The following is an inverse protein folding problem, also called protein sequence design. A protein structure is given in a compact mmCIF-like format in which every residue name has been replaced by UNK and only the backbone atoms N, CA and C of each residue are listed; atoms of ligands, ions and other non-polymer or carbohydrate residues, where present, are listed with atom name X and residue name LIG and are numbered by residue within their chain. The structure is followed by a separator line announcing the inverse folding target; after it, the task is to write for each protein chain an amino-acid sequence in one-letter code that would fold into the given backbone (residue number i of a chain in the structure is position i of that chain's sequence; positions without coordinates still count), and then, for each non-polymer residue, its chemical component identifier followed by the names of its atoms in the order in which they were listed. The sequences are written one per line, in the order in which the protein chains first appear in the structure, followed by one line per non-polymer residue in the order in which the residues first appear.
data_IF_128331686528
#
_entry.id   IF_128331686528
#
_cell.length_a   1.000
_cell.length_b   1.000
_cell.length_c   1.000
_cell.angle_alpha   90.00
_cell.angle_beta   90.00
_cell.angle_gamma   90.00
#
_symmetry.space_group_name_H-M   'P 1'
#
loop_
_entity.id
_entity.type
_entity.pdbx_description
1 polymer ?
#
# COMPACT_ATOMS: atom_id res chain seq x y z
N UNK A 1 14.28 -28.82 -16.27
CA UNK A 1 13.74 -27.96 -16.18
C UNK A 1 13.69 -27.01 -15.68
N UNK A 2 14.13 -25.79 -15.83
CA UNK A 2 14.66 -24.25 -15.44
C UNK A 2 13.46 -23.82 -14.50
N UNK A 3 13.97 -23.57 -13.27
CA UNK A 3 13.19 -22.92 -12.08
C UNK A 3 13.10 -21.21 -12.87
N UNK A 4 11.77 -21.00 -12.92
CA UNK A 4 11.55 -19.83 -12.61
C UNK A 4 10.99 -18.79 -11.79
N UNK A 5 12.00 -17.68 -11.55
CA UNK A 5 12.18 -16.80 -10.29
C UNK A 5 11.22 -16.16 -10.01
N UNK A 6 11.28 -15.63 -8.60
CA UNK A 6 10.11 -14.27 -8.48
C UNK A 6 9.58 -13.56 -9.27
N UNK A 7 8.35 -13.22 -9.69
CA UNK A 7 7.82 -11.95 -10.91
C UNK A 7 8.27 -10.56 -10.11
N UNK A 8 8.72 -9.41 -10.42
CA UNK A 8 8.18 -8.09 -9.97
C UNK A 8 7.34 -7.70 -10.58
N UNK A 9 6.28 -6.90 -9.85
CA UNK A 9 5.64 -5.81 -9.87
C UNK A 9 5.64 -4.35 -9.69
N UNK A 10 4.85 -3.54 -10.34
CA UNK A 10 5.12 -2.00 -10.64
C UNK A 10 3.47 -1.14 -11.21
N UNK A 11 3.41 -0.58 -10.29
CA UNK A 11 2.33 0.53 -10.91
C UNK A 11 3.17 1.88 -11.02
N UNK A 12 2.44 2.33 -12.65
CA UNK A 12 2.70 2.51 -13.64
C UNK A 12 3.86 4.16 -13.58
N UNK A 13 4.43 4.50 -14.57
CA UNK A 13 4.30 5.64 -15.55
C UNK A 13 5.33 5.67 -16.58
N UNK A 14 5.17 5.33 -17.91
CA UNK A 14 5.65 5.94 -18.72
C UNK A 14 6.86 5.07 -19.35
N UNK A 15 7.08 5.09 -21.16
CA UNK A 15 6.45 4.31 -22.14
C UNK A 15 7.90 3.96 -23.08
N UNK A 16 8.77 2.93 -23.25
CA UNK A 16 9.16 2.35 -24.36
C UNK A 16 10.17 0.86 -24.18
N UNK A 17 10.52 0.24 -24.82
CA UNK A 17 10.67 -1.04 -24.90
C UNK A 17 11.93 -1.59 -24.74
N UNK A 18 12.23 -3.18 -23.78
CA UNK A 18 12.60 -4.19 -23.58
C UNK A 18 13.22 -4.92 -22.75
N UNK A 19 11.86 -5.54 -21.62
CA UNK A 19 11.85 -6.57 -20.84
C UNK A 19 10.60 -7.34 -20.19
N UNK A 20 9.52 -7.43 -21.48
CA UNK A 20 8.59 -8.30 -20.94
C UNK A 20 7.96 -8.13 -19.78
N UNK A 21 7.77 -6.30 -19.72
CA UNK A 21 6.94 -6.18 -18.56
C UNK A 21 5.52 -5.93 -18.69
N UNK A 22 4.97 -6.61 -17.96
CA UNK A 22 3.08 -6.13 -18.07
C UNK A 22 2.90 -4.88 -17.74
N UNK A 23 2.54 -4.13 -18.99
CA UNK A 23 2.07 -2.77 -18.30
C UNK A 23 0.33 -3.03 -18.59
N UNK A 24 -0.61 -2.47 -17.68
CA UNK A 24 -1.64 -1.80 -18.07
C UNK A 24 -1.85 -0.89 -16.88
N UNK A 25 -2.52 0.38 -17.22
CA UNK A 25 -2.96 1.63 -17.29
C UNK A 25 -4.36 1.07 -16.35
N UNK A 26 -4.98 1.31 -15.32
CA UNK A 26 -6.27 0.48 -15.28
C UNK A 26 -5.78 -0.39 -13.68
N UNK A 27 -6.77 -0.38 -13.22
CA UNK A 27 -6.59 -1.67 -11.83
C UNK A 27 -5.37 -2.64 -11.60
N UNK A 28 -4.91 -2.67 -10.69
CA UNK A 28 -4.17 -3.76 -9.95
C UNK A 28 -4.79 -5.21 -10.55
N UNK A 29 -5.69 -5.51 -11.03
CA UNK A 29 -6.27 -6.70 -11.14
C UNK A 29 -5.96 -7.90 -11.91
N UNK A 30 -5.49 -7.25 -13.17
CA UNK A 30 -5.19 -8.70 -13.81
C UNK A 30 -4.00 -9.38 -13.58
N UNK A 31 -3.10 -8.46 -13.81
CA UNK A 31 -1.40 -9.16 -12.98
C UNK A 31 -1.57 -10.20 -11.28
N UNK A 32 -2.02 -9.61 -10.84
CA UNK A 32 -2.41 -10.01 -9.29
C UNK A 32 -3.31 -11.22 -9.33
N UNK A 33 -4.84 -11.05 -10.22
CA UNK A 33 -5.38 -12.13 -10.45
C UNK A 33 -4.95 -13.25 -11.17
N UNK A 34 -3.81 -12.85 -12.45
CA UNK A 34 -3.04 -13.77 -12.62
C UNK A 34 -1.97 -15.10 -12.04
N UNK A 35 -1.47 -14.49 -10.85
CA UNK A 35 -0.49 -14.59 -10.00
C UNK A 35 -1.23 -15.39 -8.73
N UNK A 36 -2.11 -14.86 -8.86
CA UNK A 36 -3.48 -15.66 -7.63
C UNK A 36 -3.12 -17.19 -8.02
N UNK A 37 -3.89 -17.15 -9.22
CA UNK A 37 -4.32 -18.18 -10.12
C UNK A 37 -3.33 -18.80 -10.83
N UNK A 38 -2.34 -18.61 -11.10
CA UNK A 38 -0.73 -19.33 -11.68
C UNK A 38 0.03 -20.09 -10.52
N UNK A 39 -0.16 -21.62 -10.38
CA UNK A 39 0.18 -22.22 -9.57
C UNK A 39 1.81 -22.34 -9.76
N UNK A 40 2.78 -22.30 -10.49
CA UNK A 40 3.66 -22.06 -10.65
C UNK A 40 4.27 -20.83 -9.66
N UNK A 41 3.73 -19.42 -9.20
CA UNK A 41 3.55 -18.19 -8.76
C UNK A 41 3.53 -18.85 -7.24
N UNK A 42 4.69 -19.02 -6.23
CA UNK A 42 4.58 -19.18 -5.05
C UNK A 42 4.84 -17.49 -4.10
N UNK A 43 5.28 -16.40 -4.42
CA UNK A 43 4.83 -15.43 -3.79
C UNK A 43 5.15 -14.39 -4.70
N UNK A 44 4.83 -13.47 -4.51
CA UNK A 44 4.48 -12.17 -4.91
C UNK A 44 5.87 -10.70 -4.82
N UNK A 45 6.11 -9.95 -5.73
CA UNK A 45 7.13 -8.48 -4.54
C UNK A 45 6.66 -7.91 -5.24
N UNK A 46 6.03 -6.60 -4.12
CA UNK A 46 5.33 -5.64 -4.30
C UNK A 46 6.52 -4.52 -4.46
N UNK A 47 6.97 -3.92 -5.05
CA UNK A 47 7.89 -2.04 -5.21
C UNK A 47 7.27 -1.45 -6.28
N UNK A 48 8.14 -0.43 -6.15
CA UNK A 48 7.83 0.63 -6.70
C UNK A 48 8.37 1.17 -7.69
N UNK A 49 8.64 2.28 -8.62
CA UNK A 49 9.49 2.85 -10.01
C UNK A 49 9.82 4.18 -9.28
N UNK A 50 11.41 4.16 -9.63
CA UNK A 50 11.98 5.69 -9.77
C UNK A 50 12.38 5.86 -8.26
N UNK A 51 12.04 6.90 -7.87
CA UNK A 51 12.32 7.71 -6.27
C UNK A 51 11.03 6.91 -5.22
N UNK A 52 9.94 6.75 -5.97
CA UNK A 52 8.16 6.45 -5.06
C UNK A 52 8.72 4.90 -5.32
N UNK A 53 8.33 4.63 -3.71
CA UNK A 53 7.22 2.94 -3.72
C UNK A 53 5.87 3.01 -4.00
N UNK A 54 5.32 4.22 -3.65
CA UNK A 54 4.07 4.94 -3.75
C UNK A 54 3.69 6.39 -3.43
N UNK A 55 3.33 7.22 -4.20
CA UNK A 55 2.76 8.35 -3.34
C UNK A 55 1.43 8.20 -3.32
N UNK A 56 0.70 7.32 -2.75
CA UNK A 56 -0.54 7.32 -2.62
C UNK A 56 -1.57 7.48 -3.43
N UNK A 57 -2.94 8.07 -2.99
CA UNK A 57 -3.92 8.86 -3.68
C UNK A 57 -2.96 10.78 -4.51
N UNK A 58 -3.45 10.40 -5.95
CA UNK A 58 -2.42 11.69 -6.80
C UNK A 58 -3.03 12.67 -6.56
N UNK A 59 -3.27 13.67 -5.80
CA UNK A 59 -3.17 15.09 -5.53
C UNK A 59 -3.51 16.39 -6.47
N UNK A 60 -2.93 15.60 -7.79
CA UNK A 60 -2.25 16.47 -8.76
C UNK A 60 -3.03 16.06 -10.15
N UNK A 61 -3.97 15.16 -9.85
CA UNK A 61 -4.66 14.00 -11.41
C UNK A 61 -5.92 14.26 -10.79
N UNK A 62 -6.81 14.83 -11.66
CA UNK A 62 -8.14 14.12 -12.05
C UNK A 62 -9.13 13.07 -10.97
N UNK A 63 -8.97 13.22 -9.85
CA UNK A 63 -9.50 12.81 -8.87
C UNK A 63 -10.71 13.87 -8.36
N UNK A 64 -11.42 13.24 -8.62
CA UNK A 64 -13.15 13.72 -8.40
C UNK A 64 -13.78 13.48 -7.00
N UNK A 65 -13.23 14.43 -5.69
CA UNK A 65 -13.08 14.03 -4.61
C UNK A 65 -14.96 14.21 -4.19
N UNK A 66 -15.70 14.96 -5.01
CA UNK A 66 -16.67 15.12 -5.06
C UNK A 66 -17.55 13.89 -5.49
N UNK A 67 -16.97 12.72 -5.67
CA UNK A 67 -17.58 11.50 -6.18
C UNK A 67 -17.57 10.49 -4.89
N UNK A 68 -16.48 11.05 -3.57
CA UNK A 68 -16.64 10.72 -2.56
C UNK A 68 -17.76 10.70 -1.68
N UNK A 69 -18.38 9.83 -1.74
CA UNK A 69 -20.01 9.56 -0.56
C UNK A 69 -20.85 9.41 -2.00
N UNK A 70 -20.68 9.36 -3.36
CA UNK A 70 -21.19 8.65 -3.94
C UNK A 70 -21.75 7.69 -4.84
N UNK A 71 -22.77 6.87 -3.89
CA UNK A 71 -23.62 6.00 -4.30
C UNK A 71 -22.70 4.25 -4.69
N UNK A 72 -21.73 3.94 -4.13
CA UNK A 72 -20.82 2.60 -3.67
C UNK A 72 -20.30 2.19 -5.29
N UNK A 73 -19.99 3.62 -6.25
CA UNK A 73 -19.46 3.62 -7.68
C UNK A 73 -18.40 3.02 -7.89
N UNK A 74 -17.75 2.43 -8.82
CA UNK A 74 -16.14 2.22 -9.37
C UNK A 74 -15.54 3.59 -9.23
N UNK A 75 -16.19 4.58 -9.78
CA UNK A 75 -15.39 5.67 -9.46
C UNK A 75 -15.00 6.73 -8.17
N UNK A 76 -15.76 5.62 -7.12
CA UNK A 76 -14.86 6.32 -5.95
C UNK A 76 -13.67 5.85 -5.49
N UNK A 77 -12.41 7.16 -5.19
CA UNK A 77 -11.39 6.90 -4.88
C UNK A 77 -10.96 6.23 -3.15
N UNK A 78 -12.07 5.90 -2.89
CA UNK A 78 -11.83 4.94 -1.31
C UNK A 78 -12.18 3.81 -1.75
N UNK A 79 -13.05 3.65 -2.29
CA UNK A 79 -13.35 2.43 -2.98
C UNK A 79 -12.01 1.87 -3.31
N UNK A 80 -11.82 2.32 -4.51
CA UNK A 80 -10.41 1.77 -5.37
C UNK A 80 -9.17 1.51 -4.25
N UNK A 81 -8.71 2.77 -3.51
CA UNK A 81 -8.11 2.10 -2.45
C UNK A 81 -8.06 1.08 -1.68
N UNK A 82 -9.54 0.73 -1.24
CA UNK A 82 -9.64 -0.37 -0.17
C UNK A 82 -9.67 -1.19 -1.28
N UNK A 83 -9.92 -1.93 -2.57
CA UNK A 83 -10.11 -2.62 -2.87
C UNK A 83 -8.28 -2.86 -2.95
N UNK A 84 -7.71 -2.10 -3.37
CA UNK A 84 -6.40 -2.31 -3.10
C UNK A 84 -5.38 -2.85 -2.47
N UNK A 85 -5.87 -2.21 -1.62
CA UNK A 85 -5.36 -2.71 0.07
C UNK A 85 -5.59 -4.07 0.68
N UNK A 86 -7.23 -4.23 0.40
CA UNK A 86 -7.65 -5.62 0.32
C UNK A 86 -7.24 -6.71 -0.36
N UNK A 87 -7.01 -6.43 -1.60
CA UNK A 87 -6.15 -7.33 -2.45
C UNK A 87 -4.81 -7.98 -1.88
N UNK A 88 -4.04 -7.46 -1.29
CA UNK A 88 -2.89 -7.44 -1.14
C UNK A 88 -2.80 -8.33 0.47
N UNK A 89 -3.60 -7.46 1.13
CA UNK A 89 -4.01 -7.66 2.47
C UNK A 89 -4.80 -9.28 2.86
N UNK A 90 -5.49 -9.69 1.39
CA UNK A 90 -5.73 -10.90 1.39
C UNK A 90 -5.41 -12.09 0.09
N UNK A 91 -4.18 -11.36 -0.22
CA UNK A 91 -3.78 -12.15 -1.14
C UNK A 91 -3.35 -13.89 -0.55
N UNK A 92 -3.82 -14.98 -0.88
CA UNK A 92 -3.51 -16.25 -0.65
C UNK A 92 -1.92 -16.39 -0.41
N UNK A 93 -1.22 -16.10 -1.20
CA UNK A 93 0.04 -16.19 -1.19
C UNK A 93 1.31 -15.08 -0.74
N UNK A 94 2.69 -15.42 0.23
CA UNK A 94 2.96 -14.51 0.24
C UNK A 94 3.47 -13.19 -0.67
N UNK A 95 3.12 -12.11 0.36
CA UNK A 95 3.13 -10.35 -0.70
C UNK A 95 3.97 -10.19 -0.11
N UNK A 96 5.33 -9.72 -0.22
CA UNK A 96 6.75 -9.36 0.31
C UNK A 96 6.76 -7.65 -0.44
N UNK A 97 7.00 -6.54 0.40
CA UNK A 97 6.87 -5.58 0.19
C UNK A 97 8.42 -5.28 -0.13
N UNK A 98 8.61 -4.32 -0.99
CA UNK A 98 10.28 -4.29 -1.37
C UNK A 98 10.47 -2.43 -1.60
N UNK A 99 11.22 -1.89 -0.46
CA UNK A 99 10.72 -0.56 -0.63
C UNK A 99 12.47 0.07 -0.40
N UNK A 100 12.12 0.65 -1.96
CA UNK A 100 13.18 1.45 -2.26
C UNK A 100 13.11 3.10 -2.21
N UNK A 101 11.88 3.65 -2.25
CA UNK A 101 11.78 4.97 -2.00
C UNK A 101 10.90 5.83 -1.62
N UNK A 102 10.12 6.61 -2.02
CA UNK A 102 9.09 7.32 -1.16
C UNK A 102 7.73 6.12 -1.07
N UNK A 103 7.33 6.35 0.37
CA UNK A 103 6.06 5.38 0.57
C UNK A 103 5.05 6.36 1.86
N UNK A 104 3.95 6.92 1.12
CA UNK A 104 3.39 8.34 1.41
C UNK A 104 2.18 8.23 1.67
N UNK A 105 1.63 8.62 2.32
CA UNK A 105 0.15 8.32 2.66
C UNK A 105 -0.76 6.98 2.14
N UNK A 106 -1.85 6.77 1.43
CA UNK A 106 -1.93 5.54 1.01
C UNK A 106 -0.87 4.22 0.65
N UNK A 107 0.49 5.25 0.15
CA UNK A 107 1.36 4.56 -0.28
C UNK A 107 2.07 3.39 0.76
N UNK A 108 2.19 4.42 2.39
CA UNK A 108 3.05 3.30 3.15
C UNK A 108 2.06 2.40 3.76
N UNK A 109 0.25 2.46 3.78
CA UNK A 109 -0.67 2.08 4.26
C UNK A 109 -0.94 0.54 3.29
N UNK A 110 -0.01 0.89 1.62
CA UNK A 110 0.12 -0.30 0.93
C UNK A 110 0.99 -1.32 1.31
N UNK A 111 2.23 -0.81 1.73
CA UNK A 111 3.18 -1.30 2.33
C UNK A 111 2.66 -2.11 3.37
N UNK A 112 2.29 -1.64 4.41
CA UNK A 112 1.42 -2.29 5.42
C UNK A 112 0.57 -3.13 5.43
N UNK A 113 -0.26 -3.61 4.04
CA UNK A 113 -1.03 -4.48 3.17
C UNK A 113 -0.31 -5.61 3.19
N UNK A 114 0.89 -5.50 3.17
CA UNK A 114 1.68 -6.34 2.48
C UNK A 114 2.37 -7.27 3.61
N UNK A 115 2.98 -9.09 4.21
CA UNK A 115 3.04 -9.53 5.00
C UNK A 115 4.00 -8.99 5.58
N UNK A 116 5.53 -9.40 4.67
CA UNK A 116 6.60 -8.95 5.03
C UNK A 116 7.31 -7.74 4.01
N UNK A 117 7.71 -6.64 5.21
CA UNK A 117 8.15 -5.53 4.62
C UNK A 117 9.74 -5.59 4.53
N UNK A 118 10.50 -4.83 3.44
CA UNK A 118 12.29 -5.01 3.47
C UNK A 118 12.41 -3.60 2.84
N UNK A 119 13.04 -3.36 3.41
CA UNK A 119 13.45 -1.47 2.67
C UNK A 119 15.35 -1.78 2.35
N UNK A 120 15.12 -0.30 1.69
CA UNK A 120 16.60 -0.38 1.35
C UNK A 120 16.98 0.55 2.30
N UNK A 121 18.36 0.37 3.29
CA UNK A 121 19.14 1.32 4.22
C UNK A 121 19.43 2.69 2.99
N UNK A 122 18.59 3.98 2.60
CA UNK A 122 18.81 5.19 1.48
C UNK A 122 17.93 6.33 1.82
N UNK A 123 18.15 6.92 0.70
CA UNK A 123 17.77 8.33 0.88
C UNK A 123 16.21 8.44 0.58
N UNK A 124 14.96 8.49 1.85
CA UNK A 124 13.55 8.11 0.85
C UNK A 124 12.60 8.91 2.13
N UNK A 125 11.28 8.89 2.53
CA UNK A 125 10.48 9.38 2.94
C UNK A 125 9.60 8.49 3.56
N UNK A 126 9.20 8.34 3.98
CA UNK A 126 7.83 7.62 4.63
C UNK A 126 7.22 8.00 5.71
N UNK A 127 5.29 8.08 6.07
CA UNK A 127 4.39 8.50 6.75
C UNK A 127 3.30 8.53 6.35
N UNK A 128 2.43 8.99 6.88
CA UNK A 128 1.11 9.31 6.68
C UNK A 128 0.86 10.50 6.73
N UNK A 129 0.66 11.34 5.75
CA UNK A 129 0.29 13.23 6.80
C UNK A 129 -0.92 13.10 6.41
N UNK A 130 -1.37 12.65 6.01
CA UNK A 130 -3.08 12.75 5.33
C UNK A 130 -4.01 14.19 6.57
N UNK A 131 -3.63 13.98 7.46
CA UNK A 131 -4.28 14.98 8.53
C UNK A 131 -3.37 16.27 8.52
N UNK A 132 -2.39 16.47 8.09
CA UNK A 132 -1.83 17.43 7.64
C UNK A 132 -2.34 18.31 6.54
N UNK A 133 -2.66 17.68 5.63
CA UNK A 133 -3.39 17.80 4.36
C UNK A 133 -4.31 17.88 4.16
N UNK A 134 -5.59 17.64 5.40
CA UNK A 134 -7.38 18.27 5.69
C UNK A 134 -7.52 16.50 5.10
N UNK A 135 -6.98 15.18 5.17
CA UNK A 135 -7.87 14.40 5.39
C UNK A 135 -7.84 13.20 6.03
N UNK A 136 -8.92 12.98 6.57
CA UNK A 136 -9.39 11.18 7.24
C UNK A 136 -9.17 10.34 6.64
N UNK A 137 -9.01 8.79 7.35
CA UNK A 137 -8.40 7.75 6.49
C UNK A 137 -9.88 7.17 6.40
N UNK A 138 -9.97 6.49 5.50
CA UNK A 138 -11.12 5.16 5.16
C UNK A 138 -10.84 4.15 6.37
N UNK A 139 -12.24 3.56 6.30
CA UNK A 139 -11.74 2.33 7.61
C UNK A 139 -11.01 1.87 6.94
N UNK A 140 -11.02 0.91 5.97
CA UNK A 140 -9.89 -0.04 5.32
C UNK A 140 -8.32 0.15 5.98
N UNK A 141 -8.09 1.39 4.90
CA UNK A 141 -6.90 2.20 5.26
C UNK A 141 -6.52 2.17 6.92
N UNK A 142 -7.50 2.60 7.93
CA UNK A 142 -7.24 2.86 9.11
C UNK A 142 -6.74 1.80 10.14
N UNK A 143 -8.01 0.31 9.84
CA UNK A 143 -7.68 -1.16 10.28
C UNK A 143 -6.83 -1.87 9.85
N UNK A 144 -5.99 -1.52 8.38
CA UNK A 144 -4.73 -2.16 8.30
C UNK A 144 -3.08 -1.19 9.39
N UNK A 145 -3.71 0.04 9.54
CA UNK A 145 -2.66 0.57 9.98
C UNK A 145 -2.65 -0.27 11.63
N UNK A 146 -3.81 -0.02 12.37
CA UNK A 146 -4.21 -0.62 13.37
C UNK A 146 -3.76 -2.40 13.33
N UNK A 147 -3.45 -3.03 12.75
CA UNK A 147 -3.46 -4.34 12.48
C UNK A 147 -1.96 -4.50 12.57
N UNK A 148 -1.37 -3.44 11.86
CA UNK A 148 0.48 -4.05 12.08
C UNK A 148 1.50 -3.01 12.67
N UNK A 149 0.61 -1.91 13.11
CA UNK A 149 1.40 -1.01 14.25
C UNK A 149 0.81 -1.13 15.54
N UNK A 150 1.93 -1.13 16.44
CA UNK A 150 1.98 -1.04 17.84
C UNK A 150 0.57 0.59 17.67
N UNK A 151 -0.09 1.24 19.32
CA UNK A 151 -0.80 1.98 19.68
C UNK A 151 0.17 2.85 19.25
N UNK A 152 1.27 3.42 19.90
CA UNK A 152 2.78 4.26 19.76
C UNK A 152 2.50 4.65 18.25
N UNK A 153 3.04 3.73 17.54
CA UNK A 153 3.30 4.05 15.88
C UNK A 153 2.33 4.13 15.57
N UNK A 154 1.48 3.66 15.39
CA UNK A 154 -0.18 4.07 14.92
C UNK A 154 -0.47 5.63 15.50
N UNK A 155 -0.57 5.62 16.25
CA UNK A 155 -0.87 7.26 16.98
C UNK A 155 0.61 8.82 16.40
N UNK A 156 1.88 8.33 16.26
CA UNK A 156 3.11 8.89 16.11
C UNK A 156 2.66 9.01 14.49
N UNK A 157 2.66 7.93 13.60
CA UNK A 157 2.66 8.16 11.98
C UNK A 157 1.16 8.98 11.50
N UNK A 158 -0.06 8.01 12.39
CA UNK A 158 -1.35 8.79 12.26
C UNK A 158 -1.83 10.52 12.50
N UNK A 159 -1.49 10.67 13.65
CA UNK A 159 -1.38 12.10 14.33
C UNK A 159 -0.80 12.76 14.04
N UNK A 160 0.82 12.57 14.12
CA UNK A 160 1.78 13.30 13.65
C UNK A 160 1.57 13.56 12.46
N UNK A 161 1.09 13.23 11.46
CA UNK A 161 1.24 13.51 9.87
C UNK A 161 1.99 14.28 9.90
N UNK A 162 3.77 13.51 10.08
CA UNK A 162 4.85 14.25 9.56
C UNK A 162 5.35 12.81 8.81
N UNK A 163 6.51 13.13 7.80
CA UNK A 163 7.11 12.48 6.66
C UNK A 163 8.64 11.98 7.25
N UNK A 164 9.01 10.92 7.73
CA UNK A 164 10.15 10.75 8.60
C UNK A 164 11.01 9.79 6.99
N UNK A 165 12.42 10.03 7.67
CA UNK A 165 13.35 9.46 6.79
C UNK A 165 13.87 7.94 6.92
N UNK A 166 14.14 7.31 6.14
CA UNK A 166 14.03 5.89 5.80
C UNK A 166 14.95 4.99 6.82
N UNK A 167 15.70 5.50 7.67
CA UNK A 167 16.67 5.09 8.47
C UNK A 167 15.72 5.12 10.13
N UNK A 168 14.16 5.44 10.23
CA UNK A 168 13.36 4.99 11.10
C UNK A 168 12.16 4.48 10.47
N UNK A 169 12.19 3.66 9.68
CA UNK A 169 11.52 2.86 9.48
C UNK A 169 10.92 1.78 9.97
N UNK A 170 11.91 0.82 10.79
CA UNK A 170 12.09 0.00 11.29
C UNK A 170 11.42 0.23 12.99
N UNK A 171 11.62 1.30 13.33
CA UNK A 171 11.59 2.23 14.47
C UNK A 171 9.77 2.17 14.54
N UNK A 172 9.49 2.83 13.43
CA UNK A 172 7.75 2.85 13.04
C UNK A 172 7.06 1.95 12.80
N UNK A 173 7.71 0.93 12.65
CA UNK A 173 6.88 -0.33 12.55
C UNK A 173 6.57 -0.61 10.97
N UNK A 174 7.09 0.32 9.96
CA UNK A 174 6.98 0.52 8.42
C UNK A 174 7.60 -0.83 7.99
N UNK A 175 8.65 -1.11 8.06
CA UNK A 175 9.17 -1.91 7.59
C UNK A 175 10.05 -3.10 8.80
N UNK A 176 10.05 -4.87 8.10
CA UNK A 176 10.39 -5.50 9.37
C UNK A 176 12.00 -5.43 9.43
N UNK A 177 12.98 -5.51 8.27
CA UNK A 177 14.37 -4.77 7.81
C UNK A 177 14.81 -3.60 7.29
N UNK A 178 15.51 -3.37 7.60
CA UNK A 178 16.47 -2.46 6.64
C UNK A 178 17.60 -2.77 6.22
N UNK A 179 17.96 -2.83 5.05
CA UNK A 179 18.88 -3.74 4.42
C UNK A 179 20.05 -2.70 3.61
N UNK A 180 21.58 -3.17 3.73
CA UNK A 180 22.58 -2.15 2.88
C UNK A 180 21.91 -2.81 1.53
N UNK A 181 22.47 -1.54 0.39
CA UNK A 181 22.25 -1.92 -0.65
C UNK A 181 22.72 -3.08 -1.53
N UNK A 182 23.81 -3.16 -1.27
CA UNK A 182 24.84 -4.62 -1.99
C UNK A 182 23.96 -5.74 -1.67
N UNK A 183 23.18 -5.96 -0.59
CA UNK A 183 22.38 -7.04 -0.56
C UNK A 183 20.78 -6.93 -0.13
N UNK A 184 20.22 -5.69 -1.01
CA UNK A 184 18.93 -5.53 -0.33
C UNK A 184 18.14 -6.65 -1.59
N UNK A 185 18.23 -6.75 -2.92
CA UNK A 185 17.78 -7.30 -3.93
C UNK A 185 17.67 -8.87 -3.64
N UNK A 186 18.82 -9.53 -3.13
CA UNK A 186 18.96 -10.42 -3.00
C UNK A 186 18.22 -11.04 -1.71
N UNK A 187 18.31 -10.56 -0.35
CA UNK A 187 17.61 -10.61 0.57
C UNK A 187 16.22 -10.59 0.63
N UNK A 188 15.94 -9.60 -0.45
CA UNK A 188 14.05 -9.70 -0.49
C UNK A 188 13.88 -11.32 -1.21
N UNK A 189 14.29 -11.60 -2.53
CA UNK A 189 13.79 -12.55 -3.07
C UNK A 189 14.36 -13.65 -2.58
N UNK A 190 15.29 -13.65 -1.58
CA UNK A 190 15.78 -14.78 -1.10
C UNK A 190 14.26 -15.32 0.15
N UNK A 191 14.02 -14.01 0.76
CA UNK A 191 12.77 -14.04 1.66
C UNK A 191 11.20 -14.57 1.25
N UNK A 192 11.21 -13.39 -0.08
CA UNK A 192 10.13 -13.94 -0.97
C UNK A 192 10.07 -15.59 -1.40
N UNK A 193 11.08 -16.18 -1.75
CA UNK A 193 11.54 -17.59 -1.92
C UNK A 193 10.90 -18.72 -0.76
N UNK A 194 11.69 -18.36 0.63
CA UNK A 194 11.38 -19.03 1.36
C UNK A 194 10.34 -19.20 2.30
N UNK A 195 9.07 -17.82 2.23
CA UNK A 195 8.29 -17.96 2.51
C UNK A 195 6.96 -18.96 1.53
N UNK A 196 7.45 -18.42 0.10
CA UNK A 196 6.78 -19.07 -1.11
C UNK A 196 7.10 -20.92 -1.45
N UNK A 197 7.78 -21.11 -0.38
CA UNK A 197 8.52 -22.57 -0.16
C UNK A 197 7.65 -23.48 0.96
N UNK A 198 7.00 -23.03 1.55
CA UNK A 198 5.54 -23.30 2.29
C UNK A 198 4.80 -23.78 1.74
N UNK A 199 3.70 -24.87 2.67
CA UNK A 199 3.01 -25.62 1.66
C UNK A 199 1.61 -24.13 1.74
N UNK A 200 0.81 -24.31 0.70
CA UNK A 200 -0.04 -23.20 0.05
C UNK A 200 -0.98 -22.89 1.03
N UNK A 201 -1.81 -23.67 1.36
CA UNK A 201 -3.09 -23.95 1.87
C UNK A 201 -2.88 -23.88 3.18
N UNK A 202 -1.86 -24.44 3.67
CA UNK A 202 -1.49 -24.07 5.07
C UNK A 202 -1.24 -22.11 5.12
N UNK A 203 -0.10 -21.62 4.44
CA UNK A 203 0.02 -20.16 4.23
C UNK A 203 -0.82 -19.70 3.95
N UNK A 204 -1.93 -19.68 3.19
CA UNK A 204 -3.41 -19.12 2.93
C UNK A 204 -4.12 -18.81 4.05
N UNK A 205 -4.60 -20.26 4.91
CA UNK A 205 -5.57 -20.48 6.23
C UNK A 205 -5.14 -19.70 7.12
N UNK A 206 -3.75 -19.80 7.25
CA UNK A 206 -3.33 -18.84 8.22
C UNK A 206 -3.02 -17.49 8.32
N UNK A 207 -2.90 -16.38 7.20
CA UNK A 207 -2.92 -15.27 6.61
C UNK A 207 -4.95 -15.03 6.91
N UNK A 208 -5.20 -15.83 6.19
CA UNK A 208 -6.61 -15.52 6.67
C UNK A 208 -7.27 -15.29 7.78
N UNK A 209 -6.80 -16.24 8.65
CA UNK A 209 -7.48 -16.47 10.21
C UNK A 209 -6.60 -15.46 10.78
N UNK A 210 -5.49 -14.65 10.32
CA UNK A 210 -4.41 -13.70 11.01
C UNK A 210 -5.53 -12.14 10.90
N UNK A 211 -5.45 -12.18 9.66
CA UNK A 211 -6.48 -10.85 9.13
C UNK A 211 -7.96 -10.51 9.26
N UNK A 212 -8.49 -12.02 9.65
CA UNK A 212 -10.32 -12.16 9.78
C UNK A 212 -11.08 -11.29 10.84
N UNK A 213 -10.33 -10.77 11.77
CA UNK A 213 -10.98 -9.92 12.86
C UNK A 213 -10.45 -8.42 12.14
N UNK A 214 -9.84 -8.11 11.58
CA UNK A 214 -9.43 -6.60 10.32
C UNK A 214 -10.18 -6.55 9.10
N UNK A 215 -10.89 -7.79 8.72
CA UNK A 215 -11.60 -7.84 7.45
C UNK A 215 -13.05 -7.92 8.31
N UNK A 216 -13.76 -8.46 9.42
CA UNK A 216 -14.41 -8.41 9.65
C UNK A 216 -14.90 -6.67 10.37
N UNK A 217 -14.00 -6.45 10.84
CA UNK A 217 -14.34 -4.29 11.20
C UNK A 217 -14.19 -3.94 9.94
N UNK A 218 -13.72 -4.66 8.90
CA UNK A 218 -13.79 -2.71 7.62
C UNK A 218 -15.07 -3.44 6.89
N UNK A 219 -15.87 -4.72 6.73
CA UNK A 219 -16.70 -5.42 6.52
C UNK A 219 -18.07 -4.67 6.98
N UNK A 220 -17.65 -4.12 8.66
CA UNK A 220 -18.96 -3.63 9.58
C UNK A 220 -19.12 -2.27 9.15
N UNK A 221 -18.85 -1.66 8.63
CA UNK A 221 -18.62 -0.20 8.27
C UNK A 221 -19.95 0.20 7.85
N UNK A 222 -20.64 0.83 8.56
CA UNK A 222 -21.92 1.58 8.17
C UNK A 222 -21.87 2.66 6.81
N UNK A 223 -22.90 2.73 6.21
CA UNK A 223 -23.50 4.17 5.77
C UNK A 223 -22.81 5.53 5.88
N UNK A 224 -23.35 5.02 7.65
CA UNK A 224 -23.35 6.64 8.10
C UNK A 224 -21.42 6.92 8.51
N UNK A 225 -20.72 5.49 9.08
CA UNK A 225 -19.44 6.33 9.16
C UNK A 225 -18.63 6.20 7.81
N UNK A 226 -19.33 5.74 6.70
CA UNK A 226 -18.32 5.90 5.03
C UNK A 226 -19.08 7.20 5.32
N UNK A 227 -20.06 8.03 5.38
CA UNK A 227 -20.21 9.38 4.88
C UNK A 227 -19.81 10.13 6.04
N UNK A 228 -19.12 10.16 7.34
CA UNK A 228 -18.57 11.25 8.44
C UNK A 228 -17.18 11.12 7.54
N UNK A 229 -16.72 9.92 7.59
CA UNK A 229 -15.44 9.77 6.84
C UNK A 229 -15.27 10.71 5.50
N UNK A 230 -16.19 11.22 4.70
CA UNK A 230 -16.05 11.80 2.91
C UNK A 230 -16.60 12.93 3.93
N UNK A 231 -17.38 13.37 5.04
CA UNK A 231 -17.66 14.85 5.06
C UNK A 231 -15.93 15.44 5.49
N UNK A 232 -15.29 14.80 6.37
CA UNK A 232 -14.60 15.39 6.32
C UNK A 232 -13.65 15.81 5.17
N UNK A 233 -14.04 14.97 4.51
CA UNK A 233 -12.88 15.47 2.97
C UNK A 233 -13.36 16.74 2.56
N UNK A 234 -14.52 16.85 2.22
CA UNK A 234 -15.36 17.66 1.89
C UNK A 234 -15.40 19.10 2.52
N UNK A 235 -15.21 19.37 3.51
CA UNK A 235 -15.08 20.41 4.41
C UNK A 235 -14.18 21.89 3.48
N UNK A 236 -14.83 22.76 4.03
CA UNK A 236 -13.88 23.89 3.89
C UNK A 236 -12.41 23.89 3.65
N UNK A 237 -12.70 23.60 5.10
CA UNK A 237 -11.18 23.57 5.89
C UNK A 237 -10.22 22.41 5.00
N UNK A 238 -10.42 21.35 5.27
CA UNK A 238 -10.23 20.13 3.99
C UNK A 238 -9.34 20.50 3.33
N UNK A 239 -10.73 21.04 2.23
CA UNK A 239 -10.09 21.63 0.32
C UNK A 239 -9.62 22.73 0.70
N UNK A 240 -9.96 23.07 1.71
CA UNK A 240 -8.01 24.83 1.32
C UNK A 240 -6.76 23.88 1.63
N UNK A 241 -6.31 23.17 3.06
CA UNK A 241 -5.34 22.47 3.25
C UNK A 241 -4.80 21.83 1.94
N UNK A 242 -5.66 21.16 1.22
CA UNK A 242 -5.49 20.41 -0.11
C UNK A 242 -4.64 21.02 -1.01
N UNK A 243 -5.67 22.10 -1.24
CA UNK A 243 -5.34 23.01 -2.18
C UNK A 243 -3.70 23.67 -1.80
N UNK A 244 -3.92 24.01 -1.27
CA UNK A 244 -2.36 24.44 -0.58
C UNK A 244 -1.36 24.06 -0.64
N UNK A 245 -1.36 22.50 -0.03
CA UNK A 245 -0.47 21.27 -0.49
C UNK A 245 -0.32 21.24 -2.11
N UNK A 246 -1.00 21.21 -2.66
CA UNK A 246 -1.60 21.14 -4.33
C UNK A 246 0.30 22.11 -4.89
N UNK A 247 -0.64 23.11 -4.39
CA UNK A 247 0.13 24.22 -4.85
C UNK A 247 1.55 23.97 -4.72
N UNK A 248 1.94 23.99 -3.16
CA UNK A 248 3.55 23.22 -2.96
C UNK A 248 3.83 22.12 -3.75
N UNK A 249 3.51 21.17 -3.92
CA UNK A 249 3.22 20.35 -5.38
C UNK A 249 4.07 20.34 -6.55
N UNK A 250 3.35 21.65 -6.82
CA UNK A 250 3.32 21.87 -8.08
C UNK A 250 4.96 23.12 -9.22
N UNK A 251 5.10 23.76 -7.37
CA UNK A 251 6.30 24.71 -7.22
C UNK A 251 7.45 24.06 -7.61
#
# INVERSE_FOLDING_TARGET
RPQRGPRRWCPATDTRPAARECHHTGAPARPLDDARDDDAVRAVVLTGHGRFFSAGLDLRGGIDFQALSSTGTPTDPFLRLSSCLLTFLCFPKPAVAMLRGHAIAGGLILLLACDYRLGLDGEYRIGLNEVAIGASFPKAAFEIVRLRLTHQQASELLLGAALYPAAQATRLGAVDELLPAASFDETVFRRAARLGSFPRSAYAHTKAALVAETIARIESETPEEAQRTAAVWLSAESVTARATQAQKLSS
#
